data_IF_069065919887
#
_entry.id   IF_069065919887
#
_cell.length_a   1.000
_cell.length_b   1.000
_cell.length_c   1.000
_cell.angle_alpha   90.00
_cell.angle_beta   90.00
_cell.angle_gamma   90.00
#
_symmetry.space_group_name_H-M   'P 1'
#
loop_
_entity.id
_entity.type
_entity.pdbx_description
1 polymer ?
#
# COMPACT_ATOMS: atom_id res chain seq x y z
N UNK A 1 8.77 9.70 -9.09
CA UNK A 1 7.52 8.68 -9.17
C UNK A 1 7.57 8.06 -7.90
N UNK A 2 6.53 8.39 -7.25
CA UNK A 2 6.16 7.30 -6.15
C UNK A 2 6.60 5.73 -5.98
N UNK A 3 7.15 5.29 -5.15
CA UNK A 3 7.10 3.86 -5.02
C UNK A 3 6.11 3.10 -4.65
N UNK A 4 4.90 3.71 -3.36
CA UNK A 4 3.48 3.33 -2.57
C UNK A 4 3.51 4.21 -3.04
N UNK A 5 1.71 3.88 -2.46
CA UNK A 5 0.59 4.97 -2.86
C UNK A 5 0.09 4.31 -1.50
N UNK A 6 -0.56 4.97 -0.73
CA UNK A 6 -1.89 4.53 0.53
C UNK A 6 -2.69 4.94 0.45
N UNK A 7 -3.84 4.81 -0.05
CA UNK A 7 -5.66 5.86 -0.13
C UNK A 7 -6.40 5.27 1.22
N UNK A 8 -6.38 6.05 2.01
CA UNK A 8 -7.55 5.88 3.41
C UNK A 8 -8.86 6.00 2.62
N UNK A 9 -9.53 4.73 3.02
CA UNK A 9 -10.92 4.37 2.57
C UNK A 9 -11.18 3.95 3.66
N UNK A 10 -12.97 4.36 4.17
CA UNK A 10 -13.77 4.34 5.10
C UNK A 10 -14.00 2.76 5.14
N UNK A 11 -14.77 2.36 6.00
CA UNK A 11 -14.79 0.40 5.91
C UNK A 11 -16.17 0.47 5.50
N UNK A 12 -16.96 1.47 5.42
CA UNK A 12 -18.46 1.75 5.14
C UNK A 12 -18.58 2.31 4.02
N UNK A 13 -17.67 2.33 3.13
CA UNK A 13 -17.75 3.62 1.98
C UNK A 13 -18.49 3.20 0.70
N UNK A 14 -20.28 3.02 0.80
CA UNK A 14 -21.04 3.15 0.06
C UNK A 14 -21.03 4.03 -1.73
N UNK A 15 -20.09 4.99 -0.90
CA UNK A 15 -20.11 6.11 -2.11
C UNK A 15 -19.30 5.56 -3.48
N UNK A 16 -18.85 4.30 -3.13
CA UNK A 16 -17.50 4.18 -4.55
C UNK A 16 -16.37 5.14 -4.43
N UNK A 17 -15.90 5.45 -3.31
CA UNK A 17 -14.41 5.58 -3.54
C UNK A 17 -13.37 4.70 -3.09
N UNK A 18 -12.27 4.46 -3.66
CA UNK A 18 -12.04 5.65 -4.84
C UNK A 18 -12.36 4.98 -6.07
N UNK A 19 -12.33 6.26 -7.34
CA UNK A 19 -12.28 6.02 -8.80
C UNK A 19 -11.88 4.96 -8.87
N UNK A 20 -11.94 4.13 -9.88
CA UNK A 20 -11.56 3.26 -10.40
C UNK A 20 -10.32 3.11 -11.53
N UNK A 21 -10.99 4.54 -12.21
CA UNK A 21 -10.39 5.39 -13.04
C UNK A 21 -8.83 6.30 -12.04
N UNK A 22 -9.19 6.72 -10.99
CA UNK A 22 -8.27 7.01 -10.08
C UNK A 22 -6.83 6.11 -9.79
N UNK A 23 -7.37 4.80 -9.39
CA UNK A 23 -6.69 3.52 -8.96
C UNK A 23 -5.72 3.11 -10.42
N UNK A 24 -6.53 3.35 -11.50
CA UNK A 24 -5.48 2.57 -12.54
C UNK A 24 -4.72 3.53 -13.03
N UNK A 25 -4.41 5.26 -12.81
CA UNK A 25 -3.48 5.90 -13.07
C UNK A 25 -3.01 6.11 -11.98
N UNK A 26 -2.63 5.81 -10.67
CA UNK A 26 -1.99 5.39 -9.59
C UNK A 26 -1.02 4.16 -9.98
N UNK A 27 -1.58 2.93 -10.18
CA UNK A 27 -1.04 1.83 -10.55
C UNK A 27 -0.37 1.69 -11.81
N UNK A 28 -0.64 2.55 -12.87
CA UNK A 28 0.22 3.17 -14.10
C UNK A 28 1.27 3.67 -13.82
N UNK A 29 1.48 4.50 -13.14
CA UNK A 29 2.26 5.23 -12.39
C UNK A 29 3.72 4.16 -12.05
N UNK A 30 3.64 2.64 -11.78
CA UNK A 30 4.11 1.39 -11.26
C UNK A 30 4.78 1.59 -9.45
N UNK A 31 3.57 2.70 -8.77
CA UNK A 31 3.91 2.67 -7.74
C UNK A 31 2.91 1.49 -6.83
N UNK A 32 3.54 0.88 -5.89
CA UNK A 32 2.18 -0.14 -5.17
C UNK A 32 0.97 0.45 -4.30
N UNK A 33 -0.17 0.37 -5.00
CA UNK A 33 -1.23 1.07 -4.19
C UNK A 33 -1.61 0.16 -3.57
N UNK A 34 -1.97 0.61 -2.01
CA UNK A 34 -2.50 0.03 -0.96
C UNK A 34 -4.19 1.21 -0.22
N UNK A 35 -4.93 0.19 0.12
CA UNK A 35 -5.67 0.56 0.45
C UNK A 35 -6.35 0.01 1.95
N UNK A 36 -6.91 0.74 2.94
CA UNK A 36 -7.60 0.54 3.95
C UNK A 36 -8.52 -0.21 4.17
N UNK A 37 -9.20 0.08 3.20
CA UNK A 37 -10.48 -0.96 3.41
C UNK A 37 -10.67 -2.56 2.59
N UNK A 38 -9.45 -2.71 2.06
CA UNK A 38 -8.94 -3.93 1.38
C UNK A 38 -8.12 -4.64 2.46
N UNK A 39 -6.73 -3.57 2.55
CA UNK A 39 -5.55 -4.33 2.84
C UNK A 39 -5.27 -4.12 4.60
N UNK A 40 -6.32 -3.47 5.36
CA UNK A 40 -6.68 -3.42 6.61
C UNK A 40 -5.74 -2.28 7.36
N UNK A 41 -4.96 -2.51 8.42
CA UNK A 41 -3.77 -2.05 8.89
C UNK A 41 -2.95 -1.87 7.66
N UNK A 42 -2.28 -0.69 7.76
CA UNK A 42 -1.13 -0.33 6.78
C UNK A 42 0.14 0.39 7.42
N UNK A 43 1.27 -0.26 7.85
CA UNK A 43 2.38 0.07 8.65
C UNK A 43 3.06 0.93 7.68
N UNK A 44 3.76 2.22 7.55
CA UNK A 44 5.12 2.49 7.05
C UNK A 44 6.07 3.36 7.76
N UNK A 45 7.36 2.12 7.97
CA UNK A 45 8.47 2.59 8.85
C UNK A 45 9.37 3.21 8.07
N UNK A 46 9.48 4.60 8.18
CA UNK A 46 10.76 5.33 7.33
C UNK A 46 11.50 5.64 8.20
N UNK A 47 13.02 5.21 7.58
CA UNK A 47 14.46 5.65 8.49
C UNK A 47 14.53 7.30 7.82
N UNK A 48 15.46 7.73 8.75
CA UNK A 48 15.93 8.60 8.52
C UNK A 48 16.88 9.18 7.18
N UNK A 49 17.12 8.23 6.53
CA UNK A 49 17.81 8.73 5.07
C UNK A 49 16.53 8.33 3.69
N UNK A 50 15.30 8.85 4.07
CA UNK A 50 14.76 8.54 3.04
C UNK A 50 14.30 6.91 2.65
N UNK A 51 15.09 6.29 3.24
CA UNK A 51 14.70 4.18 2.89
C UNK A 51 12.96 4.37 3.67
N UNK A 52 12.61 3.58 3.11
CA UNK A 52 11.44 2.78 3.80
C UNK A 52 11.08 1.73 4.00
N UNK A 53 9.85 0.86 4.63
CA UNK A 53 9.51 -0.35 4.73
C UNK A 53 7.67 -0.47 5.26
N UNK A 54 7.48 -1.25 4.27
CA UNK A 54 5.62 -1.35 4.52
C UNK A 54 5.46 -2.69 5.14
N UNK A 55 4.56 -2.75 6.02
CA UNK A 55 3.85 -4.04 6.43
C UNK A 55 2.52 -3.70 6.91
N UNK A 56 1.91 -5.11 6.61
CA UNK A 56 0.51 -5.42 7.07
C UNK A 56 0.12 -6.36 8.21
N UNK A 57 -0.07 -5.60 9.18
CA UNK A 57 -0.45 -6.41 10.38
C UNK A 57 -1.13 -7.71 10.53
N UNK A 58 -2.66 -7.36 10.32
CA UNK A 58 -3.75 -8.66 9.93
C UNK A 58 -3.87 -8.95 8.31
N UNK A 59 -2.81 -8.97 7.41
CA UNK A 59 -2.84 -9.79 6.08
C UNK A 59 -2.75 -11.43 7.21
N UNK A 60 -3.56 -12.04 6.37
CA UNK A 60 -3.14 -13.88 6.84
C UNK A 60 -1.59 -14.34 6.27
N UNK A 61 -1.23 -14.95 7.28
CA UNK A 61 0.08 -16.00 6.78
C UNK A 61 -0.18 -16.47 5.17
N UNK A 62 0.63 -16.17 4.30
CA UNK A 62 0.71 -16.82 3.19
C UNK A 62 -0.13 -16.07 2.22
N UNK A 63 0.24 -14.86 2.43
CA UNK A 63 -0.30 -14.22 1.13
C UNK A 63 0.85 -13.18 0.11
N UNK A 64 1.59 -12.83 1.36
CA UNK A 64 2.71 -12.18 0.97
C UNK A 64 4.32 -12.62 1.29
N UNK A 65 4.47 -13.65 1.90
CA UNK A 65 5.67 -14.08 2.51
C UNK A 65 6.58 -14.44 1.23
N UNK A 66 6.23 -14.66 0.23
CA UNK A 66 7.47 -15.09 -1.01
C UNK A 66 8.39 -13.83 -1.43
N UNK A 67 8.43 -12.51 -0.71
CA UNK A 67 9.18 -11.10 -1.73
C UNK A 67 9.59 -10.46 -0.84
N UNK A 68 9.48 -10.73 0.87
CA UNK A 68 10.48 -9.64 1.80
C UNK A 68 11.94 -9.80 1.64
N UNK A 69 12.08 -9.52 0.56
CA UNK A 69 13.94 -8.98 0.82
C UNK A 69 13.67 -7.64 0.93
N UNK A 70 14.43 -7.51 2.06
CA UNK A 70 14.56 -6.12 2.65
C UNK A 70 15.14 -5.25 1.11
N UNK A 71 13.93 -4.94 0.19
CA UNK A 71 14.55 -3.58 -0.81
C UNK A 71 14.62 -2.96 -0.14
N UNK A 72 15.96 -2.40 1.01
CA UNK A 72 15.94 -1.24 0.74
C UNK A 72 15.59 -0.15 -0.88
N UNK A 73 14.58 0.47 -0.89
CA UNK A 73 14.44 1.19 -1.99
C UNK A 73 15.34 2.64 -1.62
N UNK A 74 16.43 2.51 -2.12
CA UNK A 74 17.30 3.60 -2.37
C UNK A 74 17.10 4.66 -2.96
#
# INVERSE_FOLDING_TARGET
KPAVVVVSVDRNNVNGYPSAKTLQRLEATGAKVLRTDRDGDIVIEAGAGGDFSVYLPDSKPGQWESRTRRRSVK
#
